data_IF_295496506020
#
_entry.id   IF_295496506020
#
_cell.length_a   1.000
_cell.length_b   1.000
_cell.length_c   1.000
_cell.angle_alpha   90.00
_cell.angle_beta   90.00
_cell.angle_gamma   90.00
#
_symmetry.space_group_name_H-M   'P 1'
#
loop_
_entity.id
_entity.type
_entity.pdbx_description
1 polymer ?
#
# COMPACT_ATOMS: atom_id res chain seq x y z
N UNK A 1 -18.31 4.40 23.49
CA UNK A 1 -16.84 4.98 23.41
C UNK A 1 -16.11 4.04 25.06
N UNK A 2 -15.34 3.37 24.88
CA UNK A 2 -14.79 2.44 26.10
C UNK A 2 -13.36 2.80 26.32
N UNK A 3 -13.32 4.58 25.36
CA UNK A 3 -11.66 4.55 26.27
C UNK A 3 -11.78 5.83 26.69
N UNK A 4 -12.74 5.64 27.89
CA UNK A 4 -13.09 6.63 29.34
C UNK A 4 -12.41 5.94 30.30
N UNK A 5 -11.18 6.28 30.82
CA UNK A 5 -10.60 5.62 31.86
C UNK A 5 -11.28 6.43 33.14
N UNK A 6 -11.61 5.89 34.31
CA UNK A 6 -12.01 5.58 35.25
C UNK A 6 -10.77 6.16 36.55
N UNK A 7 -9.87 6.73 36.30
CA UNK A 7 -8.28 6.90 37.28
C UNK A 7 -7.60 7.61 36.90
N UNK A 8 -8.15 8.78 38.05
CA UNK A 8 -6.89 9.95 38.98
C UNK A 8 -5.75 9.98 37.51
N UNK A 9 -5.64 11.31 36.44
CA UNK A 9 -5.32 12.63 37.30
C UNK A 9 -5.97 13.17 35.69
N UNK A 10 -6.69 14.33 36.10
CA UNK A 10 -7.12 14.94 35.33
C UNK A 10 -6.71 15.92 34.38
N UNK A 11 -5.68 15.07 32.86
CA UNK A 11 -5.14 15.62 31.97
C UNK A 11 -5.86 16.87 31.83
N UNK A 12 -5.88 17.94 31.42
CA UNK A 12 -6.74 18.87 31.10
C UNK A 12 -7.01 19.32 29.86
N UNK A 13 -6.38 18.07 29.10
CA UNK A 13 -6.38 18.43 27.27
C UNK A 13 -6.45 16.60 27.03
N UNK A 14 -7.89 16.82 25.80
CA UNK A 14 -8.14 15.46 25.80
C UNK A 14 -7.56 14.89 23.64
N UNK A 15 -7.48 14.01 23.45
CA UNK A 15 -7.23 14.07 21.78
C UNK A 15 -8.63 14.34 21.55
N UNK A 16 -8.90 14.91 20.31
CA UNK A 16 -9.61 14.83 19.56
C UNK A 16 -8.86 14.04 17.76
N UNK A 17 -9.89 13.62 16.99
CA UNK A 17 -9.84 13.48 15.56
C UNK A 17 -10.28 14.49 14.22
N UNK A 18 -9.53 14.80 13.76
CA UNK A 18 -10.19 15.45 12.55
C UNK A 18 -9.71 14.29 11.41
N UNK A 19 -11.42 13.82 10.63
CA UNK A 19 -10.76 12.90 9.45
C UNK A 19 -11.87 13.34 8.95
N UNK A 20 -11.72 12.79 7.60
CA UNK A 20 -11.90 12.99 6.03
C UNK A 20 -13.42 12.33 5.87
N UNK A 21 -13.40 11.26 6.63
CA UNK A 21 -14.57 10.17 6.95
C UNK A 21 -15.78 10.72 7.74
N UNK A 22 -15.59 11.79 8.39
CA UNK A 22 -16.53 12.53 9.28
C UNK A 22 -17.01 14.05 8.65
N UNK A 23 -16.47 14.34 7.07
CA UNK A 23 -16.89 15.02 6.54
C UNK A 23 -18.36 14.68 5.34
N UNK A 24 -19.07 15.55 5.15
CA UNK A 24 -20.19 15.33 4.30
C UNK A 24 -19.50 15.08 2.80
N UNK A 25 -19.63 13.51 2.18
CA UNK A 25 -18.97 13.17 1.00
C UNK A 25 -20.31 12.98 0.40
N UNK A 26 -20.29 12.39 -0.74
CA UNK A 26 -20.75 11.88 -2.02
C UNK A 26 -20.92 10.30 -2.76
N UNK A 27 -20.08 9.63 -2.07
CA UNK A 27 -19.30 8.44 -2.64
C UNK A 27 -20.53 7.53 -2.84
N UNK A 28 -21.80 7.37 -2.83
CA UNK A 28 -22.57 6.75 -3.87
C UNK A 28 -23.24 7.27 -4.42
N UNK A 29 -23.16 8.79 -4.80
CA UNK A 29 -22.94 8.83 -6.13
C UNK A 29 -22.09 9.07 -6.71
N UNK A 30 -20.89 9.07 -6.54
CA UNK A 30 -19.62 8.88 -7.48
C UNK A 30 -19.41 7.56 -7.94
N UNK A 31 -19.61 6.64 -7.18
CA UNK A 31 -20.23 5.05 -7.09
C UNK A 31 -21.10 4.59 -8.49
N UNK A 32 -22.54 5.10 -8.32
CA UNK A 32 -23.71 4.98 -9.17
C UNK A 32 -22.75 6.22 -11.03
N UNK A 33 -22.06 6.68 -10.84
CA UNK A 33 -21.51 7.63 -11.89
C UNK A 33 -20.61 6.63 -12.02
N UNK A 34 -19.19 5.78 -11.76
CA UNK A 34 -18.48 5.59 -12.15
C UNK A 34 -18.97 3.86 -12.90
N UNK A 35 -19.80 3.32 -12.55
CA UNK A 35 -21.13 2.29 -13.40
C UNK A 35 -21.44 2.84 -14.65
N UNK A 36 -21.78 3.68 -14.74
CA UNK A 36 -22.32 4.57 -15.83
C UNK A 36 -21.58 4.82 -16.84
N UNK A 37 -20.47 4.99 -16.05
CA UNK A 37 -19.22 5.82 -17.26
C UNK A 37 -18.82 4.72 -18.46
N UNK A 38 -18.82 5.60 -19.62
CA UNK A 38 -18.34 5.15 -20.88
C UNK A 38 -16.92 5.34 -21.00
N UNK A 39 -16.19 6.15 -20.37
CA UNK A 39 -14.90 6.17 -20.71
C UNK A 39 -14.22 7.06 -19.59
N UNK A 40 -13.00 6.96 -19.50
CA UNK A 40 -11.79 7.55 -18.78
C UNK A 40 -12.55 8.39 -18.51
N UNK A 41 -12.56 9.77 -19.24
CA UNK A 41 -12.84 11.09 -18.61
C UNK A 41 -13.96 11.01 -17.86
N UNK A 42 -15.44 10.33 -18.29
CA UNK A 42 -16.76 10.02 -17.51
C UNK A 42 -16.39 9.57 -16.41
N UNK A 43 -15.37 8.68 -16.35
CA UNK A 43 -14.90 8.05 -14.66
C UNK A 43 -14.35 8.54 -13.94
N UNK A 44 -13.31 9.37 -14.61
CA UNK A 44 -12.27 10.63 -13.97
C UNK A 44 -13.60 11.78 -13.12
N UNK A 45 -14.28 11.90 -14.03
CA UNK A 45 -15.60 13.06 -13.99
C UNK A 45 -16.29 12.81 -12.50
N UNK A 46 -16.80 11.13 -12.28
CA UNK A 46 -17.61 10.69 -11.19
C UNK A 46 -16.49 10.78 -9.93
N UNK A 47 -15.31 10.28 -10.16
CA UNK A 47 -14.24 10.71 -8.95
C UNK A 47 -13.98 11.50 -8.11
N UNK A 48 -14.48 12.72 -9.00
CA UNK A 48 -14.70 14.15 -8.20
C UNK A 48 -16.00 13.92 -6.97
N UNK A 49 -17.27 13.08 -6.82
CA UNK A 49 -17.51 12.91 -5.74
C UNK A 49 -17.52 12.10 -4.75
N UNK A 50 -16.17 11.09 -4.81
CA UNK A 50 -15.72 10.41 -4.39
C UNK A 50 -14.19 10.49 -3.19
N UNK A 51 -14.68 11.14 -2.12
CA UNK A 51 -13.68 11.88 -0.77
C UNK A 51 -13.17 11.16 -0.56
N UNK A 52 -13.79 9.75 0.39
CA UNK A 52 -13.73 8.94 1.52
C UNK A 52 -13.85 7.44 1.16
N UNK A 53 -12.69 6.78 1.68
CA UNK A 53 -11.13 6.58 1.96
C UNK A 53 -10.86 6.43 0.88
N UNK A 54 -9.75 7.63 0.72
CA UNK A 54 -8.79 7.76 -0.55
C UNK A 54 -8.00 6.43 -0.97
N UNK A 55 -8.41 6.08 -2.33
CA UNK A 55 -7.87 5.18 -2.75
C UNK A 55 -7.29 4.76 -4.10
N UNK A 56 -6.68 3.36 -4.37
CA UNK A 56 -6.16 3.73 -6.05
C UNK A 56 -7.05 2.97 -6.51
N UNK A 57 -7.71 4.04 -7.83
CA UNK A 57 -8.70 3.51 -9.26
C UNK A 57 -7.95 3.28 -9.91
N UNK A 58 -7.83 1.99 -10.46
CA UNK A 58 -7.08 1.44 -11.85
C UNK A 58 -8.55 1.14 -12.90
N UNK A 59 -7.86 1.99 -14.34
CA UNK A 59 -9.41 1.69 -15.18
C UNK A 59 -8.91 0.85 -16.38
N UNK A 60 -9.78 0.27 -16.72
CA UNK A 60 -9.40 -0.24 -18.49
C UNK A 60 -10.54 -0.33 -18.96
N UNK A 61 -10.51 0.07 -20.67
CA UNK A 61 -11.76 0.07 -21.59
C UNK A 61 -11.42 -0.62 -22.92
N UNK A 62 -11.96 -0.77 -23.73
CA UNK A 62 -12.48 -1.89 -24.87
C UNK A 62 -11.65 -0.89 -26.06
N UNK A 63 -11.68 0.35 -25.71
CA UNK A 63 -10.59 1.51 -26.52
C UNK A 63 -9.27 1.02 -26.68
N UNK A 64 -8.46 0.43 -25.39
CA UNK A 64 -7.38 0.38 -25.17
C UNK A 64 -6.79 1.51 -23.99
N UNK A 65 -7.88 1.89 -23.79
CA UNK A 65 -7.67 2.66 -22.32
C UNK A 65 -6.89 2.12 -21.22
N UNK A 66 -5.99 2.35 -20.39
CA UNK A 66 -5.50 1.95 -19.00
C UNK A 66 -5.22 3.26 -18.49
N UNK A 67 -6.22 3.67 -17.11
CA UNK A 67 -5.78 4.66 -16.21
C UNK A 67 -5.58 4.42 -15.15
N UNK A 68 -5.14 4.97 -14.30
CA UNK A 68 -4.86 5.16 -12.80
C UNK A 68 -4.97 6.22 -12.01
N UNK A 69 -5.66 6.30 -10.79
CA UNK A 69 -5.97 7.80 -9.84
C UNK A 69 -5.70 7.46 -8.55
N UNK A 70 -4.98 7.71 -7.79
CA UNK A 70 -4.93 7.97 -6.46
C UNK A 70 -6.09 8.90 -6.20
N UNK A 71 -7.37 8.88 -5.39
CA UNK A 71 -8.60 9.50 -5.58
C UNK A 71 -8.69 9.28 -3.77
N UNK A 72 -8.89 10.88 -3.62
CA UNK A 72 -10.05 11.05 -1.91
C UNK A 72 -9.49 12.24 -1.88
N UNK A 73 -10.03 12.67 -0.47
CA UNK A 73 -9.42 14.05 0.19
C UNK A 73 -8.78 13.85 0.82
N UNK A 74 -7.30 14.30 0.12
CA UNK A 74 -6.19 14.34 1.20
C UNK A 74 -5.93 15.67 1.68
N UNK A 75 -5.69 16.06 2.74
CA UNK A 75 -5.41 17.52 3.70
C UNK A 75 -4.40 17.69 3.51
N UNK A 76 -4.19 19.55 3.05
CA UNK A 76 -3.06 20.15 3.02
C UNK A 76 -2.77 20.84 4.21
N UNK A 77 -1.83 20.19 5.24
CA UNK A 77 -1.76 20.69 6.77
C UNK A 77 -0.25 22.15 6.29
N UNK A 78 -1.08 23.25 7.32
CA UNK A 78 0.24 23.74 7.46
C UNK A 78 2.07 23.62 7.91
N UNK A 79 1.67 22.66 9.11
CA UNK A 79 2.77 21.92 9.38
C UNK A 79 2.45 20.35 10.09
N UNK A 80 3.56 19.77 9.80
CA UNK A 80 3.23 18.44 10.04
C UNK A 80 2.73 17.25 8.98
N UNK A 81 2.74 16.10 9.21
CA UNK A 81 2.49 15.18 8.48
C UNK A 81 1.24 14.40 9.31
N UNK A 82 0.86 14.69 10.19
CA UNK A 82 -0.23 13.76 10.66
C UNK A 82 0.37 12.50 11.22
N UNK A 83 1.04 12.18 11.83
CA UNK A 83 1.65 11.21 12.27
C UNK A 83 2.11 11.24 14.15
N UNK A 84 1.60 12.15 14.03
CA UNK A 84 1.74 12.55 15.60
C UNK A 84 0.24 13.72 16.00
N UNK A 85 -0.11 13.50 17.19
CA UNK A 85 -1.19 14.76 17.55
C UNK A 85 -0.39 16.09 18.22
N UNK A 86 -1.08 16.64 17.59
CA UNK A 86 -0.41 18.11 17.00
C UNK A 86 -1.48 19.34 18.00
N UNK A 87 -0.92 20.18 18.90
CA UNK A 87 -1.55 21.33 19.36
C UNK A 87 -3.20 22.29 18.57
N UNK A 88 -4.21 21.56 18.93
CA UNK A 88 -5.07 21.66 18.67
C UNK A 88 -6.07 22.99 19.04
N UNK A 89 -5.41 23.74 19.58
CA UNK A 89 -5.74 25.10 20.49
C UNK A 89 -5.11 26.57 19.54
N UNK A 90 -4.06 25.95 18.27
CA UNK A 90 -3.06 26.83 17.51
C UNK A 90 -3.72 26.86 16.51
N UNK A 91 -3.66 27.55 15.17
CA UNK A 91 -4.16 27.49 14.08
C UNK A 91 -2.59 26.94 13.15
N UNK A 92 -1.33 26.94 13.69
CA UNK A 92 -0.06 25.91 13.35
C UNK A 92 -0.24 24.66 12.90
N UNK A 93 -0.88 24.23 12.69
CA UNK A 93 -1.45 22.39 12.31
C UNK A 93 -2.47 22.61 11.69
N UNK A 94 -3.21 23.28 11.14
CA UNK A 94 -4.94 23.62 10.68
C UNK A 94 -3.91 23.21 8.96
N UNK A 95 -5.52 22.70 8.39
CA UNK A 95 -5.57 22.37 7.27
C UNK A 95 -5.84 23.20 6.33
N UNK A 96 -5.05 23.52 5.15
CA UNK A 96 -5.15 24.40 4.29
C UNK A 96 -6.32 24.52 3.20
N UNK A 97 -7.00 23.13 3.34
CA UNK A 97 -7.99 22.37 2.33
C UNK A 97 -7.79 21.34 1.86
N UNK A 98 -7.33 20.69 0.88
CA UNK A 98 -7.00 19.37 0.35
C UNK A 98 -6.05 19.41 -0.94
N UNK A 99 -5.66 18.84 -1.61
CA UNK A 99 -4.46 18.08 -2.49
C UNK A 99 -5.72 18.99 -3.61
N UNK A 100 -5.76 19.60 -4.20
CA UNK A 100 -6.30 20.03 -5.83
C UNK A 100 -6.77 18.65 -6.75
N UNK A 101 -8.50 18.44 -7.28
CA UNK A 101 -8.53 17.24 -7.61
C UNK A 101 -7.10 16.89 -9.08
N UNK A 102 -7.27 18.11 -9.82
CA UNK A 102 -6.00 17.84 -11.23
C UNK A 102 -4.57 17.20 -10.76
N UNK A 103 -4.59 18.28 -9.85
CA UNK A 103 -3.33 17.47 -9.18
C UNK A 103 -2.67 15.93 -8.41
N UNK A 104 -3.48 15.56 -8.08
CA UNK A 104 -3.83 14.11 -7.82
C UNK A 104 -3.28 13.35 -8.47
N UNK A 105 -2.29 12.45 -7.68
CA UNK A 105 -1.43 11.08 -8.88
C UNK A 105 -2.82 10.60 -10.08
N UNK A 106 -2.07 10.53 -11.45
CA UNK A 106 -2.59 9.92 -12.52
C UNK A 106 -1.61 9.61 -13.20
N UNK A 107 -1.98 8.98 -13.67
CA UNK A 107 -1.41 8.10 -15.05
C UNK A 107 -2.32 7.83 -16.27
N UNK A 108 -2.54 7.87 -17.15
CA UNK A 108 -3.11 7.75 -18.35
C UNK A 108 -2.13 6.75 -19.48
N UNK A 109 -2.32 5.32 -20.12
CA UNK A 109 -1.73 4.85 -21.06
C UNK A 109 -0.44 4.89 -21.19
N UNK A 110 0.56 4.57 -19.75
CA UNK A 110 1.70 4.50 -19.99
C UNK A 110 2.61 3.86 -21.01
N UNK A 111 3.87 4.16 -20.93
CA UNK A 111 4.68 3.64 -22.11
C UNK A 111 4.65 1.96 -22.00
N UNK A 112 5.11 1.86 -20.44
CA UNK A 112 5.40 0.34 -20.26
C UNK A 112 4.13 -0.36 -20.51
N UNK A 113 2.89 -0.22 -21.00
CA UNK A 113 1.74 -1.28 -21.37
C UNK A 113 1.26 -1.73 -20.07
N UNK A 114 1.38 -1.64 -18.93
CA UNK A 114 0.33 -1.80 -17.95
C UNK A 114 0.20 -0.95 -16.80
N UNK A 115 -0.30 -1.41 -16.05
CA UNK A 115 -0.27 0.23 -14.34
C UNK A 115 -0.47 -1.33 -13.44
N UNK A 116 0.47 -0.92 -12.09
CA UNK A 116 0.12 -1.94 -11.27
C UNK A 116 0.78 -1.06 -9.64
N UNK A 117 -0.75 -1.34 -9.21
CA UNK A 117 -0.76 -0.93 -7.62
C UNK A 117 -0.79 -2.10 -6.45
N UNK A 118 0.14 -2.34 -5.74
CA UNK A 118 -0.49 -3.01 -4.14
C UNK A 118 0.45 -2.19 -2.91
N UNK A 119 -0.32 -1.05 -2.90
CA UNK A 119 -0.50 -0.11 -1.96
C UNK A 119 1.12 0.16 -1.68
N UNK A 120 2.18 0.17 -1.97
CA UNK A 120 3.53 0.64 -2.51
C UNK A 120 3.61 2.28 -2.42
N UNK A 121 4.62 3.09 -2.39
CA UNK A 121 4.41 4.22 -2.56
C UNK A 121 4.27 5.02 -3.27
N UNK A 122 3.14 5.99 -4.51
CA UNK A 122 2.66 5.88 -5.55
C UNK A 122 3.28 7.77 -6.27
N UNK A 123 3.88 8.27 -5.51
CA UNK A 123 4.90 9.39 -5.52
C UNK A 123 6.37 9.02 -5.86
N UNK A 124 7.07 10.30 -6.68
CA UNK A 124 8.34 10.18 -6.36
C UNK A 124 8.72 11.42 -4.78
N UNK A 125 9.95 11.90 -5.11
CA UNK A 125 10.24 13.14 -3.52
C UNK A 125 9.97 14.06 -4.16
N UNK A 126 9.94 14.45 -5.71
CA UNK A 126 9.52 15.80 -6.22
C UNK A 126 8.00 16.10 -6.22
N UNK A 127 7.08 15.19 -6.14
CA UNK A 127 5.59 15.11 -5.67
C UNK A 127 5.43 16.52 -4.60
N UNK A 128 4.74 17.64 -4.87
CA UNK A 128 4.70 18.54 -4.27
C UNK A 128 3.45 18.45 -2.80
N UNK A 129 2.88 17.33 -2.46
CA UNK A 129 2.38 17.21 -1.74
C UNK A 129 2.76 16.25 -0.80
N UNK A 130 2.28 16.27 0.67
CA UNK A 130 2.26 15.58 1.41
C UNK A 130 0.82 13.85 1.42
N UNK A 131 1.42 13.07 0.79
CA UNK A 131 0.12 11.82 1.08
C UNK A 131 0.42 11.12 2.06
N UNK A 132 1.57 10.28 2.62
CA UNK A 132 1.57 9.32 3.56
C UNK A 132 2.89 9.01 3.55
N UNK A 133 3.19 8.75 4.89
CA UNK A 133 4.41 8.30 5.53
C UNK A 133 4.38 7.13 5.69
N UNK A 134 3.16 6.58 5.85
CA UNK A 134 2.79 4.68 5.71
C UNK A 134 2.49 4.29 4.38
N UNK A 135 3.30 3.47 3.88
CA UNK A 135 3.36 2.53 2.75
C UNK A 135 3.90 0.95 2.86
N UNK A 136 2.74 0.29 2.09
CA UNK A 136 3.54 -1.26 2.05
C UNK A 136 4.41 -1.23 1.11
N UNK A 137 5.31 -2.60 2.23
CA UNK A 137 6.86 -2.84 1.50
C UNK A 137 6.64 -3.49 -0.15
N UNK A 138 6.93 -3.13 -1.03
CA UNK A 138 7.37 -2.61 -1.98
C UNK A 138 7.24 -4.05 -3.32
N UNK A 139 7.39 -5.38 -2.47
CA UNK A 139 7.37 -6.54 -2.62
C UNK A 139 5.93 -6.77 -3.38
N UNK A 140 5.01 -6.99 -3.28
CA UNK A 140 4.17 -7.64 -4.03
C UNK A 140 3.82 -6.54 -5.18
N UNK A 141 4.19 -5.10 -5.15
CA UNK A 141 4.08 -4.32 -6.57
C UNK A 141 5.16 -4.81 -7.59
N UNK A 142 6.45 -4.78 -7.03
CA UNK A 142 8.08 -5.89 -7.47
C UNK A 142 7.37 -6.89 -8.23
N UNK A 143 6.81 -7.74 -7.30
CA UNK A 143 6.72 -9.43 -8.01
C UNK A 143 5.62 -9.12 -9.17
N UNK A 144 4.41 -8.57 -9.00
CA UNK A 144 3.62 -7.88 -10.13
C UNK A 144 4.17 -7.20 -10.99
N UNK A 145 4.95 -6.32 -11.32
CA UNK A 145 5.76 -6.40 -12.63
C UNK A 145 6.70 -7.23 -13.01
N UNK A 146 7.17 -7.80 -12.47
CA UNK A 146 8.11 -9.02 -12.69
C UNK A 146 7.58 -9.86 -13.82
N UNK A 147 6.17 -10.46 -13.25
CA UNK A 147 5.34 -10.67 -13.81
C UNK A 147 4.34 -10.38 -15.63
N UNK A 148 4.80 -9.06 -14.57
CA UNK A 148 3.41 -8.38 -15.67
C UNK A 148 4.72 -7.68 -17.11
N UNK A 149 6.08 -7.75 -17.13
CA UNK A 149 7.31 -7.98 -18.22
C UNK A 149 7.54 -9.19 -18.73
N UNK A 150 7.50 -10.29 -18.34
CA UNK A 150 7.70 -11.41 -18.96
C UNK A 150 7.14 -11.89 -20.17
N UNK A 151 6.24 -11.29 -20.47
CA UNK A 151 4.97 -11.33 -21.71
C UNK A 151 4.81 -9.93 -22.53
N UNK A 152 4.62 -9.84 -23.92
CA UNK A 152 3.81 -9.06 -24.70
C UNK A 152 2.28 -8.78 -24.17
N UNK A 153 1.93 -10.10 -23.88
CA UNK A 153 0.37 -10.48 -23.92
C UNK A 153 0.23 -11.95 -22.73
N UNK A 154 -1.03 -11.12 -22.38
CA UNK A 154 -1.91 -12.12 -21.16
C UNK A 154 -2.81 -12.47 -21.59
N UNK A 155 -2.69 -13.77 -21.84
CA UNK A 155 -4.42 -14.58 -20.96
C UNK A 155 -4.96 -14.18 -19.30
N UNK A 156 -6.62 -14.21 -19.32
CA UNK A 156 -6.90 -14.47 -18.52
C UNK A 156 -6.53 -15.64 -17.72
N UNK A 157 -6.01 -16.75 -18.15
CA UNK A 157 -5.57 -17.67 -16.99
C UNK A 157 -4.12 -17.04 -16.36
N UNK A 158 -3.24 -16.57 -17.23
CA UNK A 158 -2.17 -16.04 -16.92
C UNK A 158 -2.45 -14.72 -15.18
N UNK A 159 -3.25 -14.41 -15.46
CA UNK A 159 -4.07 -13.05 -14.81
C UNK A 159 -4.43 -14.11 -13.23
N UNK A 160 -4.95 -14.84 -13.09
CA UNK A 160 -5.65 -16.18 -12.32
C UNK A 160 -4.15 -16.76 -11.80
N UNK A 161 -3.33 -17.04 -12.77
CA UNK A 161 -1.75 -17.34 -11.84
C UNK A 161 -1.45 -16.32 -11.12
N UNK A 162 -1.20 -15.08 -11.78
CA UNK A 162 -0.31 -13.78 -11.01
C UNK A 162 -1.10 -14.05 -9.30
N UNK A 163 -2.74 -14.12 -9.24
CA UNK A 163 -3.22 -14.13 -7.79
C UNK A 163 -2.87 -14.65 -7.24
N UNK A 164 -2.48 -16.21 -7.81
CA UNK A 164 -1.35 -17.22 -7.22
C UNK A 164 -0.52 -17.20 -6.30
N UNK A 165 0.27 -16.37 -7.48
CA UNK A 165 1.74 -16.23 -7.03
C UNK A 165 2.38 -15.84 -5.72
N UNK A 166 3.16 -16.91 -5.40
CA UNK A 166 3.86 -17.17 -3.73
C UNK A 166 5.52 -17.48 -3.70
N UNK A 167 5.33 -16.49 -4.86
CA UNK A 167 7.01 -16.09 -4.76
C UNK A 167 7.33 -15.05 -3.35
N UNK A 168 8.30 -15.69 -2.58
CA UNK A 168 8.47 -14.43 -1.65
C UNK A 168 9.90 -13.91 -2.06
N UNK A 169 9.92 -12.33 -2.37
CA UNK A 169 11.29 -11.48 -2.68
C UNK A 169 11.47 -10.88 -1.20
N UNK A 170 10.44 -10.95 -0.39
CA UNK A 170 11.25 -10.45 0.86
C UNK A 170 12.08 -11.87 1.56
N UNK A 171 11.83 -12.96 1.35
CA UNK A 171 12.37 -14.18 1.60
C UNK A 171 14.07 -14.11 0.85
N UNK A 172 13.90 -13.37 -0.12
CA UNK A 172 14.93 -13.60 -1.15
C UNK A 172 15.83 -12.65 -0.78
N UNK A 173 15.27 -11.42 -0.09
CA UNK A 173 16.17 -10.49 0.11
C UNK A 173 16.81 -10.59 1.84
N UNK A 174 16.06 -11.01 2.96
CA UNK A 174 16.59 -11.56 4.41
C UNK A 174 17.45 -12.78 4.43
N UNK A 175 17.02 -13.75 3.80
CA UNK A 175 17.65 -14.67 4.15
C UNK A 175 19.11 -15.28 4.00
N UNK A 176 19.42 -14.50 3.05
CA UNK A 176 21.27 -14.40 2.76
C UNK A 176 21.90 -13.65 4.30
N UNK A 177 21.35 -12.38 4.60
CA UNK A 177 21.61 -11.84 5.73
C UNK A 177 21.42 -12.75 7.10
N UNK A 178 20.29 -13.59 7.28
CA UNK A 178 20.28 -14.43 8.33
C UNK A 178 21.10 -15.45 8.10
N UNK A 179 21.44 -16.43 7.72
CA UNK A 179 22.46 -17.54 6.92
C UNK A 179 23.68 -16.95 7.35
N UNK A 180 23.97 -15.69 7.00
CA UNK A 180 25.21 -15.04 7.05
C UNK A 180 25.45 -15.22 8.48
N UNK A 181 24.61 -14.80 9.60
CA UNK A 181 24.95 -14.73 11.33
C UNK A 181 24.61 -16.01 11.55
N UNK A 182 23.50 -16.86 11.21
CA UNK A 182 23.31 -18.27 11.96
C UNK A 182 24.70 -19.37 11.61
N UNK A 183 25.68 -19.15 10.48
CA UNK A 183 26.66 -19.66 10.16
C UNK A 183 27.62 -19.77 11.25
N UNK A 184 27.79 -18.31 11.66
CA UNK A 184 28.94 -17.57 12.85
C UNK A 184 28.60 -18.53 13.95
N UNK A 185 27.19 -19.02 14.03
CA UNK A 185 26.58 -19.32 15.75
C UNK A 185 26.99 -20.52 16.14
N UNK A 186 26.85 -21.19 17.10
CA UNK A 186 27.11 -22.50 17.75
C UNK A 186 25.67 -23.11 17.66
N UNK A 187 25.18 -24.01 16.49
CA UNK A 187 24.01 -24.81 16.56
C UNK A 187 23.97 -25.76 17.05
N UNK A 188 22.77 -26.20 17.69
CA UNK A 188 22.64 -27.68 17.62
C UNK A 188 21.72 -28.33 16.57
N UNK A 189 21.61 -29.64 16.09
CA UNK A 189 21.38 -30.61 15.02
C UNK A 189 19.75 -30.18 14.28
N UNK A 190 19.01 -30.04 15.55
CA UNK A 190 17.59 -28.78 14.96
C UNK A 190 17.73 -28.06 14.00
N UNK A 191 18.87 -26.77 15.02
CA UNK A 191 18.67 -25.72 13.99
C UNK A 191 19.51 -26.22 12.69
N UNK A 192 20.76 -26.84 12.23
CA UNK A 192 21.58 -26.85 11.65
C UNK A 192 20.74 -27.54 10.34
N UNK A 193 19.67 -28.26 11.00
CA UNK A 193 18.64 -28.72 9.73
C UNK A 193 17.69 -27.69 9.16
N UNK A 194 17.45 -26.76 10.18
CA UNK A 194 16.63 -25.37 9.57
C UNK A 194 17.35 -24.63 8.98
N UNK A 195 18.62 -24.49 9.48
CA UNK A 195 19.81 -23.49 8.36
C UNK A 195 20.09 -23.86 7.22
N UNK A 196 20.13 -25.65 6.72
CA UNK A 196 20.14 -26.35 5.82
C UNK A 196 18.51 -25.75 4.72
N UNK A 197 17.43 -26.12 5.13
CA UNK A 197 16.19 -25.79 4.77
C UNK A 197 16.39 -24.92 4.16
N UNK A 198 16.73 -23.65 5.20
CA UNK A 198 16.47 -21.81 4.29
C UNK A 198 17.71 -21.57 3.49
N UNK A 199 18.68 -22.46 3.28
CA UNK A 199 19.71 -22.08 2.30
C UNK A 199 18.84 -23.16 1.07
N UNK A 200 18.46 -24.13 0.93
CA UNK A 200 17.59 -24.94 -0.44
C UNK A 200 16.79 -24.32 -0.99
N UNK A 201 16.00 -23.20 -0.27
CA UNK A 201 14.87 -22.35 -0.23
C UNK A 201 15.10 -21.72 -1.73
N UNK A 202 14.11 -21.59 -2.30
CA UNK A 202 14.08 -21.30 -3.59
C UNK A 202 13.51 -19.72 -3.68
N UNK A 203 12.78 -19.25 -2.54
CA UNK A 203 11.75 -18.73 -1.79
C UNK A 203 10.42 -18.09 -2.40
N UNK A 204 10.24 -19.79 -2.90
CA UNK A 204 8.69 -20.10 -2.96
C UNK A 204 7.96 -20.51 -1.88
N UNK A 205 7.16 -19.82 -1.45
CA UNK A 205 5.94 -19.90 -0.29
C UNK A 205 5.57 -21.13 -0.15
N UNK A 206 6.36 -22.44 -0.21
CA UNK A 206 5.22 -23.82 -0.62
C UNK A 206 4.57 -24.21 0.68
N UNK A 207 3.78 -24.91 0.67
CA UNK A 207 2.65 -25.18 2.11
C UNK A 207 3.61 -26.34 2.45
N UNK A 208 4.59 -27.28 1.21
CA UNK A 208 5.15 -28.33 1.31
C UNK A 208 6.51 -28.40 1.34
N UNK A 209 7.15 -26.65 1.85
CA UNK A 209 8.51 -26.77 2.70
C UNK A 209 8.31 -26.22 3.71
N UNK A 210 9.29 -26.51 4.87
CA UNK A 210 9.13 -25.94 6.24
C UNK A 210 10.37 -24.35 6.24
N UNK A 211 11.08 -24.27 5.00
CA UNK A 211 12.07 -22.64 4.70
C UNK A 211 10.67 -21.51 4.84
N UNK A 212 9.66 -21.64 4.09
CA UNK A 212 8.73 -20.14 4.28
C UNK A 212 8.53 -19.73 6.30
N UNK A 213 8.33 -21.03 6.53
CA UNK A 213 7.41 -21.00 8.08
C UNK A 213 9.16 -20.60 8.93
N UNK A 214 10.29 -21.37 8.63
CA UNK A 214 11.13 -20.91 9.50
C UNK A 214 11.33 -19.28 9.13
N UNK A 215 11.48 -18.87 8.04
CA UNK A 215 11.58 -17.33 7.86
C UNK A 215 11.00 -16.53 8.62
N UNK A 216 9.76 -16.99 8.05
CA UNK A 216 8.44 -16.06 9.15
C UNK A 216 8.34 -15.90 10.27
N UNK A 217 8.96 -16.82 10.66
CA UNK A 217 9.41 -17.35 12.61
C UNK A 217 10.83 -16.11 12.53
N UNK A 218 11.50 -16.27 12.21
CA UNK A 218 12.89 -15.12 12.01
C UNK A 218 12.66 -14.01 11.82
N UNK A 219 11.58 -13.60 10.95
CA UNK A 219 11.65 -11.94 10.57
C UNK A 219 10.92 -11.93 11.86
N UNK A 220 10.01 -12.55 12.39
CA UNK A 220 8.87 -12.05 13.82
C UNK A 220 9.74 -11.95 14.93
N UNK A 221 11.11 -12.27 15.24
CA UNK A 221 11.77 -11.97 15.86
C UNK A 221 12.49 -11.21 15.96
N UNK A 222 12.65 -10.15 14.93
CA UNK A 222 13.46 -9.20 14.55
C UNK A 222 12.79 -7.50 14.70
N UNK A 223 11.75 -8.06 13.89
CA UNK A 223 10.51 -7.10 13.48
C UNK A 223 9.68 -6.44 14.93
#
# INVERSE_FOLDING_TARGET
SEFADKGKEKTKTVFSLKWTALEPSAELKAVLNMNKAKDWNEFETALQDFHTPTQNFVFASNDGTIAYKANGNIPVRKKGDGSLPVPGWTDEYEWEGYIPFDQLPKVINPKQGFISTANNKIVDDDYPYHISNTWAQPYRQMRIQEFLQEKEKYTVKDLEELQMDQQNLYGKEFTPIFLKELNKASLNEVEKEGVDQLTKWNFYDSKDEAAPLIFHLLMKEIS
#
